data_IF_611911320342
#
_entry.id   IF_611911320342
#
_cell.length_a   1.000
_cell.length_b   1.000
_cell.length_c   1.000
_cell.angle_alpha   90.00
_cell.angle_beta   90.00
_cell.angle_gamma   90.00
#
_symmetry.space_group_name_H-M   'P 1'
#
loop_
_entity.id
_entity.type
_entity.pdbx_description
1 polymer ?
#
# COMPACT_ATOMS: atom_id res chain seq x y z
N UNK A 1 -44.58 51.85 -2.73
CA UNK A 1 -44.47 50.18 -2.10
C UNK A 1 -44.00 49.30 -3.08
N UNK A 2 -43.83 49.36 -4.46
CA UNK A 2 -43.22 47.95 -5.02
C UNK A 2 -41.67 47.93 -5.28
N UNK A 3 -41.25 49.42 -5.79
CA UNK A 3 -39.53 49.51 -5.43
C UNK A 3 -39.07 48.78 -4.57
N UNK A 4 -39.40 48.83 -2.96
CA UNK A 4 -38.29 47.87 -2.44
C UNK A 4 -38.54 46.28 -2.50
N UNK A 5 -40.00 46.21 -2.64
CA UNK A 5 -40.18 44.69 -3.00
C UNK A 5 -38.90 44.21 -4.34
N UNK A 6 -39.31 44.85 -5.09
CA UNK A 6 -38.35 44.82 -6.45
C UNK A 6 -36.79 44.52 -6.26
N UNK A 7 -36.16 45.56 -5.46
CA UNK A 7 -34.61 45.40 -4.68
C UNK A 7 -34.50 44.19 -4.05
N UNK A 8 -35.55 43.73 -2.83
CA UNK A 8 -35.48 42.25 -2.26
C UNK A 8 -35.62 41.25 -3.32
N UNK A 9 -36.29 41.20 -3.99
CA UNK A 9 -36.28 40.22 -5.16
C UNK A 9 -35.13 40.24 -5.77
N UNK A 10 -34.16 40.80 -6.40
CA UNK A 10 -33.03 40.97 -7.11
C UNK A 10 -32.11 40.18 -6.13
N UNK A 11 -32.23 40.91 -4.83
CA UNK A 11 -30.52 40.74 -4.10
C UNK A 11 -30.70 39.10 -3.71
N UNK A 12 -32.50 38.43 -3.93
CA UNK A 12 -32.63 37.46 -3.32
C UNK A 12 -32.46 36.41 -4.39
N UNK A 13 -32.49 36.62 -5.92
CA UNK A 13 -32.14 35.82 -6.66
C UNK A 13 -30.61 35.65 -6.66
N UNK A 14 -29.88 37.22 -6.80
CA UNK A 14 -28.09 36.87 -7.06
C UNK A 14 -27.59 36.22 -5.99
N UNK A 15 -28.37 36.23 -4.81
CA UNK A 15 -27.69 35.03 -3.26
C UNK A 15 -28.24 33.61 -3.86
N UNK A 16 -29.38 33.51 -4.28
CA UNK A 16 -29.76 31.76 -4.99
C UNK A 16 -28.18 31.78 -6.27
N UNK A 17 -28.54 32.76 -7.08
CA UNK A 17 -27.15 32.07 -8.05
C UNK A 17 -26.03 32.01 -7.51
N UNK A 18 -25.63 32.63 -6.50
CA UNK A 18 -24.08 32.58 -6.03
C UNK A 18 -24.21 31.22 -5.25
N UNK A 19 -25.37 30.79 -4.23
CA UNK A 19 -25.93 29.76 -3.43
C UNK A 19 -25.26 28.36 -5.26
N UNK A 20 -26.11 28.27 -5.86
CA UNK A 20 -25.97 27.25 -6.54
C UNK A 20 -24.80 27.29 -7.45
N UNK A 21 -24.25 28.26 -7.50
CA UNK A 21 -22.62 28.18 -8.32
C UNK A 21 -21.64 27.52 -7.08
N UNK A 22 -21.64 27.74 -6.05
CA UNK A 22 -20.63 27.63 -4.84
C UNK A 22 -21.58 25.74 -5.03
N UNK A 23 -22.58 25.49 -4.86
CA UNK A 23 -22.95 23.89 -4.70
C UNK A 23 -22.29 22.93 -6.10
N UNK A 24 -22.06 23.63 -7.22
CA UNK A 24 -21.75 23.43 -8.27
C UNK A 24 -20.20 23.26 -7.96
N UNK A 25 -19.34 23.94 -7.70
CA UNK A 25 -18.29 24.08 -7.50
C UNK A 25 -17.74 23.09 -6.38
N UNK A 26 -17.88 22.88 -5.47
CA UNK A 26 -18.28 21.92 -4.48
C UNK A 26 -18.54 20.39 -4.86
N UNK A 27 -19.41 19.90 -5.46
CA UNK A 27 -20.05 18.82 -5.84
C UNK A 27 -19.37 18.19 -7.21
N UNK A 28 -19.10 19.55 -8.38
CA UNK A 28 -18.55 18.19 -9.44
C UNK A 28 -16.98 18.69 -9.64
N UNK A 29 -16.54 19.91 -9.15
CA UNK A 29 -15.13 20.56 -9.15
C UNK A 29 -14.30 19.72 -8.28
N UNK A 30 -14.23 19.68 -7.18
CA UNK A 30 -13.96 18.99 -5.68
C UNK A 30 -13.37 17.76 -6.32
N UNK A 31 -13.75 16.82 -6.39
CA UNK A 31 -13.85 15.57 -6.90
C UNK A 31 -12.60 15.26 -8.00
N UNK A 32 -13.26 15.92 -9.00
CA UNK A 32 -12.31 15.74 -9.91
C UNK A 32 -11.14 16.33 -9.57
N UNK A 33 -10.78 17.23 -8.97
CA UNK A 33 -9.30 17.84 -8.00
C UNK A 33 -8.81 16.42 -7.21
N UNK A 34 -9.37 16.18 -6.55
CA UNK A 34 -9.29 14.86 -5.62
C UNK A 34 -8.42 13.91 -6.31
N UNK A 35 -8.84 13.07 -7.24
CA UNK A 35 -8.44 12.10 -8.30
C UNK A 35 -7.78 12.54 -8.91
N UNK A 36 -7.39 13.72 -9.93
CA UNK A 36 -6.29 14.38 -10.54
C UNK A 36 -5.13 14.44 -9.52
N UNK A 37 -5.18 14.80 -7.87
CA UNK A 37 -4.25 14.72 -6.81
C UNK A 37 -3.20 13.30 -6.73
N UNK A 38 -4.65 12.41 -6.22
CA UNK A 38 -4.19 10.99 -6.20
C UNK A 38 -3.45 10.46 -7.78
N UNK A 39 -3.98 10.75 -8.31
CA UNK A 39 -3.59 9.59 -9.47
C UNK A 39 -1.96 10.38 -9.56
N UNK A 40 -1.44 11.88 -9.40
CA UNK A 40 -0.04 12.29 -9.26
C UNK A 40 0.63 11.85 -8.09
N UNK A 41 0.12 11.81 -6.91
CA UNK A 41 1.03 10.64 -5.96
C UNK A 41 1.34 9.65 -6.54
N UNK A 42 3.00 9.77 -6.10
CA UNK A 42 3.92 8.98 -6.16
C UNK A 42 4.21 8.29 -4.79
N UNK A 43 3.61 6.50 -4.52
CA UNK A 43 4.34 6.05 -3.63
C UNK A 43 5.45 5.60 -4.01
N UNK A 44 6.48 5.90 -2.90
CA UNK A 44 7.66 4.71 -2.85
C UNK A 44 7.18 4.55 -1.17
N UNK A 45 8.49 3.31 -1.19
CA UNK A 45 8.19 2.08 0.19
C UNK A 45 10.15 2.56 0.76
N UNK A 46 9.69 3.12 2.03
CA UNK A 46 10.77 3.38 3.15
C UNK A 46 11.49 2.43 3.67
N UNK A 47 10.67 1.71 4.26
CA UNK A 47 11.30 0.04 5.02
C UNK A 47 9.91 -0.56 5.26
N UNK A 48 10.39 -1.99 4.68
CA UNK A 48 9.68 -3.37 5.28
C UNK A 48 10.24 -4.14 5.86
N UNK A 49 9.12 -4.35 6.68
CA UNK A 49 9.81 -5.77 7.97
C UNK A 49 9.09 -6.81 7.83
N UNK A 50 9.30 -8.01 7.51
CA UNK A 50 7.70 -9.09 7.18
C UNK A 50 8.20 -9.80 9.02
N UNK A 51 7.82 -10.24 9.47
CA UNK A 51 7.75 -10.96 10.67
C UNK A 51 6.39 -11.94 10.47
N UNK A 52 6.51 -13.01 11.34
CA UNK A 52 5.52 -14.28 11.46
C UNK A 52 4.81 -14.90 10.97
N UNK A 53 5.83 -15.42 10.05
CA UNK A 53 5.78 -15.95 8.45
C UNK A 53 4.84 -17.18 8.95
N UNK A 54 3.59 -17.39 8.18
CA UNK A 54 2.66 -18.87 8.25
C UNK A 54 2.58 -19.29 6.39
N UNK A 55 1.71 -20.04 6.73
CA UNK A 55 2.03 -20.83 5.15
C UNK A 55 0.85 -19.58 4.62
N UNK A 56 -0.10 -19.35 5.21
CA UNK A 56 -1.07 -18.19 4.43
C UNK A 56 -0.58 -16.99 4.18
N UNK A 57 -0.15 -16.38 5.71
CA UNK A 57 0.24 -14.88 5.79
C UNK A 57 1.26 -14.82 6.41
N UNK A 58 1.54 -13.58 6.52
CA UNK A 58 3.00 -13.28 7.62
C UNK A 58 2.24 -11.55 8.04
N UNK A 59 3.29 -10.96 8.85
CA UNK A 59 2.69 -9.73 9.35
C UNK A 59 3.60 -8.75 8.66
N UNK A 60 2.72 -8.00 8.02
CA UNK A 60 4.11 -6.68 7.19
C UNK A 60 3.53 -5.35 8.11
N UNK A 61 5.40 -4.92 8.47
CA UNK A 61 5.44 -3.80 8.87
C UNK A 61 5.96 -2.87 7.95
N UNK A 62 5.05 -1.80 7.03
CA UNK A 62 5.93 -0.95 6.20
C UNK A 62 5.41 0.55 6.32
N UNK A 63 6.62 1.15 6.14
CA UNK A 63 6.58 2.36 6.07
C UNK A 63 6.50 3.20 4.53
N UNK A 64 6.09 3.74 4.40
CA UNK A 64 5.28 4.06 3.13
C UNK A 64 5.12 5.08 2.98
N UNK A 65 6.00 5.98 1.96
CA UNK A 65 6.28 7.70 1.42
C UNK A 65 5.55 7.63 0.44
N UNK A 66 4.35 9.08 0.80
CA UNK A 66 3.64 9.40 -0.17
C UNK A 66 4.46 10.48 -0.60
N UNK A 67 4.69 10.74 -1.87
CA UNK A 67 5.59 11.66 -2.41
C UNK A 67 4.17 12.47 -3.59
N UNK A 68 4.39 14.22 -3.75
CA UNK A 68 3.58 14.67 -4.60
C UNK A 68 2.38 14.63 -4.09
N UNK A 69 1.84 14.71 -3.11
CA UNK A 69 0.56 14.89 -2.39
C UNK A 69 -0.25 15.66 -2.77
N UNK A 70 0.02 16.87 -3.43
CA UNK A 70 -0.64 18.32 -3.97
C UNK A 70 -0.47 19.12 -3.00
N UNK A 71 -1.58 20.33 -3.15
CA UNK A 71 -1.53 21.23 -1.78
C UNK A 71 -2.72 21.17 -0.98
N UNK A 72 -3.35 20.07 -1.50
CA UNK A 72 -4.83 19.75 -0.46
C UNK A 72 -4.16 19.00 0.35
N UNK A 73 -4.48 19.13 2.01
CA UNK A 73 -4.56 18.45 2.94
C UNK A 73 -5.84 17.46 3.09
N UNK A 74 -5.87 16.19 3.39
CA UNK A 74 -6.95 15.42 3.40
C UNK A 74 -6.53 14.09 4.48
N UNK A 75 -7.54 13.30 4.63
CA UNK A 75 -7.37 12.10 5.52
C UNK A 75 -7.96 10.69 4.17
N UNK A 76 -6.96 9.90 4.32
CA UNK A 76 -7.69 8.43 3.82
C UNK A 76 -8.14 8.28 4.72
N UNK A 77 -9.17 7.61 4.69
CA UNK A 77 -10.21 6.89 5.88
C UNK A 77 -9.96 5.50 5.34
N UNK A 78 -9.51 4.66 6.77
CA UNK A 78 -9.81 3.24 7.18
C UNK A 78 -11.15 2.71 6.87
N UNK A 79 -11.53 1.64 6.87
CA UNK A 79 -10.15 0.56 6.62
C UNK A 79 -10.09 0.90 5.04
N UNK A 80 -8.73 0.36 5.09
CA UNK A 80 -8.17 0.13 3.38
C UNK A 80 -7.76 -0.94 3.07
N UNK A 81 -8.28 -1.79 2.04
CA UNK A 81 -7.96 -2.96 1.63
C UNK A 81 -7.02 -3.17 0.84
N UNK A 82 -5.69 -3.12 0.93
CA UNK A 82 -4.83 -3.40 -0.64
C UNK A 82 -4.65 -4.87 -1.28
N UNK A 83 -5.13 -4.55 -2.37
CA UNK A 83 -4.53 -5.55 -3.16
C UNK A 83 -3.36 -5.83 -3.72
N UNK A 84 -2.38 -6.73 -3.40
CA UNK A 84 -1.01 -6.53 -3.89
C UNK A 84 -1.18 -7.45 -5.44
N UNK A 85 -0.55 -7.04 -6.62
CA UNK A 85 -0.70 -8.20 -7.83
C UNK A 85 -1.76 -9.14 -8.19
N UNK A 86 -3.03 -9.69 -7.24
CA UNK A 86 -3.34 -10.79 -7.00
C UNK A 86 -2.48 -11.71 -6.05
N UNK A 87 -1.42 -11.71 -5.63
CA UNK A 87 -0.43 -12.24 -4.35
C UNK A 87 -0.92 -12.47 -3.10
N UNK A 88 -1.80 -11.26 -2.76
CA UNK A 88 -2.66 -11.40 -1.49
C UNK A 88 -3.26 -10.24 -1.21
N UNK A 89 -3.25 -9.40 -0.06
CA UNK A 89 -4.25 -8.49 0.52
C UNK A 89 -3.33 -8.00 1.58
N UNK A 90 -3.48 -7.13 1.73
CA UNK A 90 -3.08 -6.32 3.71
C UNK A 90 -4.56 -5.22 3.78
N UNK A 91 -4.79 -5.36 5.06
CA UNK A 91 -5.64 -4.55 5.50
C UNK A 91 -4.97 -3.34 6.76
N UNK A 92 -5.41 -2.23 5.74
CA UNK A 92 -4.60 -0.94 7.18
C UNK A 92 -6.11 -0.48 8.20
N UNK A 93 -6.18 -0.81 9.00
CA UNK A 93 -7.43 -0.57 9.82
C UNK A 93 -6.92 1.30 10.39
N UNK A 94 -6.00 1.97 10.26
CA UNK A 94 -5.86 2.94 10.36
C UNK A 94 -5.96 4.02 9.16
N UNK A 95 -6.38 5.11 9.37
CA UNK A 95 -6.71 6.57 8.51
C UNK A 95 -5.15 7.02 8.00
N UNK A 96 -5.03 7.46 7.15
CA UNK A 96 -3.43 8.20 6.58
C UNK A 96 -3.82 9.67 6.54
N UNK A 97 -2.93 10.13 7.27
CA UNK A 97 -3.43 12.03 7.09
C UNK A 97 -2.10 12.79 5.78
N UNK A 98 -2.75 13.40 5.53
CA UNK A 98 -1.97 13.74 4.00
C UNK A 98 -1.58 15.36 4.56
N UNK A 99 -0.74 16.39 4.56
CA UNK A 99 -0.31 17.33 4.82
C UNK A 99 -0.62 18.71 4.25
N UNK A 100 -0.83 17.86 2.62
CA UNK A 100 -1.11 19.04 1.69
C UNK A 100 0.44 19.81 1.12
N UNK A 101 1.34 19.59 1.09
CA UNK A 101 2.44 19.87 0.71
C UNK A 101 2.85 19.17 -0.50
N UNK A 102 3.19 19.99 -1.09
CA UNK A 102 3.63 19.26 -2.40
C UNK A 102 5.14 18.54 -2.57
N UNK A 103 5.83 19.18 -2.06
CA UNK A 103 7.24 19.17 -1.61
C UNK A 103 7.95 17.85 0.13
N UNK A 104 6.77 17.95 0.51
CA UNK A 104 6.97 17.40 1.60
C UNK A 104 6.57 15.61 1.69
N UNK A 105 7.42 14.59 2.08
CA UNK A 105 6.77 13.63 1.79
C UNK A 105 6.08 13.65 3.07
N UNK A 106 4.64 12.63 2.69
CA UNK A 106 3.72 11.97 4.27
C UNK A 106 4.39 10.79 4.23
N UNK A 107 4.33 10.50 5.76
CA UNK A 107 4.83 9.46 5.86
C UNK A 107 3.43 8.43 6.63
N UNK A 108 2.94 7.27 5.93
CA UNK A 108 2.31 6.68 6.39
C UNK A 108 2.51 4.91 6.77
N UNK A 109 2.42 4.95 8.05
CA UNK A 109 2.72 3.59 8.68
C UNK A 109 1.59 1.93 8.23
N UNK A 110 1.91 1.47 7.81
CA UNK A 110 1.20 -0.12 8.22
C UNK A 110 1.43 -1.02 8.85
N UNK A 111 0.97 -1.24 9.57
CA UNK A 111 1.34 -3.14 10.85
C UNK A 111 -0.17 -3.48 10.62
N UNK A 112 -0.03 -4.47 9.65
CA UNK A 112 -0.98 -5.72 9.15
C UNK A 112 -0.88 -7.02 8.43
N UNK A 113 -1.28 -8.23 9.04
CA UNK A 113 -1.39 -9.32 8.59
C UNK A 113 -1.49 -8.95 7.05
N UNK A 114 -0.61 -9.73 6.27
CA UNK A 114 -0.69 -9.78 4.82
C UNK A 114 -1.22 -11.03 4.57
N UNK A 115 -2.40 -11.47 3.84
CA UNK A 115 -3.01 -12.49 3.79
C UNK A 115 -2.57 -13.11 2.52
N UNK A 116 -2.21 -14.08 2.03
CA UNK A 116 -1.99 -14.66 0.62
C UNK A 116 -3.18 -15.11 0.31
N UNK A 117 -3.51 -14.58 -1.22
CA UNK A 117 -4.44 -15.51 -1.50
C UNK A 117 -4.23 -16.52 -2.62
N UNK A 118 -3.41 -16.36 -3.42
CA UNK A 118 -3.06 -17.62 -4.49
C UNK A 118 -1.66 -17.75 -4.11
N UNK A 119 -0.80 -18.87 -3.28
CA UNK A 119 -0.15 -19.72 -3.40
C UNK A 119 1.56 -19.35 -4.51
N UNK A 120 0.41 -19.79 -5.62
CA UNK A 120 1.02 -20.23 -6.76
C UNK A 120 1.71 -18.96 -7.49
N UNK A 121 1.27 -18.13 -7.30
CA UNK A 121 1.29 -16.58 -7.63
C UNK A 121 2.28 -15.74 -6.90
N UNK A 122 1.82 -16.19 -5.24
CA UNK A 122 2.89 -15.69 -4.39
C UNK A 122 4.26 -16.24 -4.51
N UNK A 123 4.41 -17.93 -4.75
CA UNK A 123 5.86 -18.10 -5.54
C UNK A 123 6.49 -18.24 -6.61
N UNK A 124 5.64 -17.42 -7.39
CA UNK A 124 6.31 -17.33 -8.79
C UNK A 124 7.09 -15.37 -8.43
N UNK A 125 5.92 -15.11 -7.85
CA UNK A 125 6.47 -13.32 -6.73
C UNK A 125 7.44 -13.20 -6.12
N UNK A 126 8.05 -14.49 -5.35
CA UNK A 126 8.97 -14.63 -4.55
C UNK A 126 10.27 -15.44 -5.17
N UNK A 127 10.02 -15.70 -6.37
CA UNK A 127 11.48 -16.66 -7.47
C UNK A 127 11.45 -14.93 -8.06
N UNK A 128 10.46 -14.12 -8.26
CA UNK A 128 11.40 -12.62 -9.07
C UNK A 128 11.85 -12.18 -8.26
N UNK A 129 11.64 -12.18 -6.76
CA UNK A 129 12.71 -11.06 -5.47
C UNK A 129 13.79 -11.48 -5.70
N UNK A 130 13.99 -13.04 -5.79
CA UNK A 130 15.41 -13.46 -5.75
C UNK A 130 15.80 -13.60 -6.98
N UNK A 131 15.64 -13.20 -7.95
CA UNK A 131 16.20 -13.72 -9.79
C UNK A 131 16.15 -12.55 -10.47
N UNK A 132 15.58 -11.59 -10.06
CA UNK A 132 15.37 -10.70 -10.94
C UNK A 132 16.10 -9.42 -10.66
N UNK A 133 16.63 -8.21 -11.39
CA UNK A 133 16.96 -7.43 -10.99
C UNK A 133 15.74 -6.08 -10.13
N UNK A 134 14.86 -5.97 -10.99
CA UNK A 134 13.44 -5.32 -10.16
C UNK A 134 12.59 -5.76 -10.24
N UNK A 135 11.82 -5.63 -9.27
CA UNK A 135 9.78 -6.00 -8.92
C UNK A 135 9.89 -5.00 -8.53
N UNK A 136 8.32 -5.18 -9.54
CA UNK A 136 7.35 -3.84 -9.11
C UNK A 136 6.08 -4.47 -8.85
N UNK A 137 5.38 -3.76 -7.53
CA UNK A 137 4.36 -4.48 -6.83
C UNK A 137 3.36 -3.47 -7.64
N UNK A 138 1.76 -4.11 -7.98
CA UNK A 138 0.90 -2.87 -8.03
C UNK A 138 -0.40 -2.86 -7.61
N UNK A 139 -0.41 -2.17 -6.44
CA UNK A 139 -1.03 -2.02 -5.30
C UNK A 139 -2.49 -1.23 -5.72
N UNK A 140 -3.76 -1.76 -5.92
CA UNK A 140 -4.79 -1.42 -5.82
C UNK A 140 -5.61 -1.39 -4.64
N UNK A 141 -6.59 -0.42 -4.29
CA UNK A 141 -7.17 -0.36 -3.14
C UNK A 141 -8.34 0.91 -3.65
N UNK A 142 -9.72 0.64 -2.83
CA UNK A 142 -10.68 1.68 -3.33
C UNK A 142 -10.68 2.33 -1.71
N UNK A 143 -10.03 3.62 -2.19
CA UNK A 143 -10.34 4.63 -0.57
C UNK A 143 -10.89 5.74 -0.72
N UNK A 144 -11.42 5.73 0.71
CA UNK A 144 -12.57 7.32 1.20
C UNK A 144 -11.42 8.46 1.39
N UNK A 145 -11.48 9.39 1.05
CA UNK A 145 -10.86 10.26 0.96
C UNK A 145 -12.25 12.04 1.95
N UNK A 146 -11.70 11.81 2.37
CA UNK A 146 -11.82 13.45 3.44
C UNK A 146 -11.11 14.84 2.96
N UNK A 147 -11.45 15.69 2.63
CA UNK A 147 -10.42 16.75 2.85
C UNK A 147 -10.49 17.85 3.37
N UNK A 148 -9.74 18.42 3.48
CA UNK A 148 -9.12 19.63 4.57
C UNK A 148 -10.15 19.97 5.93
N UNK A 149 -10.55 19.43 6.25
CA UNK A 149 -11.56 19.45 7.75
C UNK A 149 -12.84 18.59 7.43
N UNK A 150 -13.15 18.03 9.02
CA UNK A 150 -14.01 16.84 8.87
C UNK A 150 -16.10 17.69 8.66
N UNK A 151 -16.02 19.06 7.97
CA UNK A 151 -17.09 19.37 7.48
C UNK A 151 -17.13 19.55 6.02
N UNK A 152 -16.09 18.73 5.21
CA UNK A 152 -16.08 18.77 4.14
C UNK A 152 -16.80 17.24 3.44
N UNK A 153 -17.46 16.91 2.53
CA UNK A 153 -18.08 16.24 2.33
C UNK A 153 -17.35 14.74 1.97
N UNK A 154 -17.06 13.46 2.33
CA UNK A 154 -16.34 12.22 2.25
C UNK A 154 -16.66 12.15 1.04
N UNK A 155 -15.29 11.83 -0.25
CA UNK A 155 -15.70 11.12 -1.19
C UNK A 155 -14.91 9.52 -1.64
N UNK A 156 -16.04 8.49 -2.00
CA UNK A 156 -15.70 7.75 -1.60
C UNK A 156 -15.57 6.87 -2.99
N UNK A 157 -14.80 5.61 -2.96
CA UNK A 157 -14.26 4.99 -3.45
C UNK A 157 -13.50 5.27 -5.31
N UNK A 158 -12.74 5.87 -4.50
CA UNK A 158 -11.73 6.76 -5.35
C UNK A 158 -10.81 5.49 -5.40
N UNK A 159 -10.13 5.05 -6.41
CA UNK A 159 -9.45 4.13 -7.26
C UNK A 159 -8.16 4.82 -7.09
N UNK A 160 -7.01 3.56 -6.21
CA UNK A 160 -5.87 4.34 -5.88
C UNK A 160 -5.15 2.89 -6.61
N UNK A 161 -4.55 3.25 -7.65
CA UNK A 161 -3.75 2.20 -8.50
C UNK A 161 -1.86 2.78 -8.90
N UNK A 162 -1.08 2.24 -7.78
CA UNK A 162 0.46 2.60 -7.65
C UNK A 162 1.02 1.36 -8.38
N UNK A 163 2.00 1.68 -8.70
CA UNK A 163 3.39 0.97 -9.37
C UNK A 163 3.80 1.35 -8.08
N UNK A 164 4.50 0.12 -7.21
CA UNK A 164 5.79 0.47 -6.16
C UNK A 164 7.21 -0.19 -7.00
N UNK A 165 7.97 0.35 -7.47
CA UNK A 165 9.54 -0.93 -8.29
C UNK A 165 10.44 -0.46 -6.56
N UNK A 166 10.93 -1.85 -6.50
CA UNK A 166 11.60 -2.32 -5.50
C UNK A 166 13.22 -2.88 -6.52
N UNK A 167 14.06 -2.51 -5.82
CA UNK A 167 15.45 -3.02 -6.10
C UNK A 167 14.81 -4.87 -5.66
N UNK A 168 15.26 -6.29 -5.86
CA UNK A 168 15.46 -7.49 -5.88
C UNK A 168 16.91 -7.59 -5.73
N UNK A 169 16.73 -9.04 -4.99
CA UNK A 169 18.17 -9.43 -4.24
C UNK A 169 19.25 -9.47 -5.82
N UNK A 170 18.96 -10.07 -7.10
CA UNK A 170 19.90 -9.37 -7.68
C UNK A 170 20.61 -8.45 -8.41
N UNK A 171 19.92 -7.54 -7.92
CA UNK A 171 20.10 -5.80 -7.62
C UNK A 171 21.51 -5.45 -6.93
N UNK A 172 21.53 -6.33 -5.95
CA UNK A 172 22.42 -6.34 -4.65
C UNK A 172 24.17 -6.16 -5.07
N UNK A 173 24.87 -5.42 -5.48
CA UNK A 173 25.84 -5.74 -6.34
C UNK A 173 26.93 -5.13 -5.07
N UNK A 174 27.85 -6.18 -4.93
CA UNK A 174 28.95 -5.65 -3.65
C UNK A 174 28.30 -6.22 -2.26
N UNK A 175 27.23 -7.12 -2.23
CA UNK A 175 26.52 -7.38 -1.37
C UNK A 175 26.79 -9.05 -1.08
N UNK A 176 27.60 -9.43 -0.09
CA UNK A 176 27.89 -10.77 -0.22
C UNK A 176 27.16 -12.01 1.70
N UNK A 177 26.02 -12.32 0.90
CA UNK A 177 25.36 -12.75 2.29
C UNK A 177 26.65 -13.79 2.94
N UNK A 178 26.35 -13.43 4.48
CA UNK A 178 27.43 -13.80 5.14
C UNK A 178 26.55 -15.18 6.20
N UNK A 179 25.55 -15.42 5.53
CA UNK A 179 25.28 -16.42 6.26
C UNK A 179 23.48 -16.46 6.28
N UNK A 180 22.94 -17.78 5.97
CA UNK A 180 21.27 -17.74 5.60
C UNK A 180 21.09 -18.86 6.68
N UNK A 181 20.57 -18.32 8.01
CA UNK A 181 19.97 -19.30 9.41
C UNK A 181 18.37 -19.39 8.62
N UNK A 182 17.83 -20.74 8.09
CA UNK A 182 17.12 -21.18 8.75
C UNK A 182 16.45 -21.71 10.28
N UNK A 183 15.63 -21.28 10.69
CA UNK A 183 15.39 -21.67 11.87
C UNK A 183 14.39 -23.05 12.15
N UNK A 184 15.53 -24.17 12.58
CA UNK A 184 14.59 -25.26 12.75
C UNK A 184 13.95 -25.50 13.74
N UNK A 185 12.37 -25.45 13.39
CA UNK A 185 11.68 -25.82 14.45
C UNK A 185 11.25 -27.48 14.90
N UNK A 186 12.14 -27.65 15.78
CA UNK A 186 12.32 -28.91 16.26
C UNK A 186 10.94 -29.44 17.19
N UNK A 187 9.75 -29.65 16.20
CA UNK A 187 8.79 -30.44 16.83
C UNK A 187 8.90 -31.97 17.12
N UNK A 188 10.08 -31.76 18.17
CA UNK A 188 9.89 -33.44 19.21
C UNK A 188 8.75 -33.56 19.80
N UNK A 189 7.54 -34.47 19.08
CA UNK A 189 7.04 -35.12 20.45
C UNK A 189 7.39 -36.30 20.90
N UNK A 190 7.71 -35.79 22.24
CA UNK A 190 8.71 -37.20 23.05
C UNK A 190 7.58 -38.33 23.13
N UNK A 191 6.23 -39.19 22.57
CA UNK A 191 5.88 -39.97 22.33
C UNK A 191 5.66 -40.75 21.81
N UNK A 192 6.36 -41.20 21.10
CA UNK A 192 7.09 -42.60 20.40
C UNK A 192 8.06 -43.21 21.00
N UNK A 193 7.72 -44.61 21.48
CA UNK A 193 8.53 -45.49 21.78
C UNK A 193 9.37 -45.59 20.43
N UNK A 194 10.66 -46.17 20.46
CA UNK A 194 11.76 -46.51 18.98
C UNK A 194 11.22 -47.59 18.31
N UNK A 195 10.73 -47.79 16.83
CA UNK A 195 11.11 -48.61 16.53
C UNK A 195 12.44 -48.68 16.01
N UNK A 196 13.20 -50.04 15.69
CA UNK A 196 14.37 -49.93 14.73
C UNK A 196 14.42 -49.95 13.10
N UNK A 197 14.47 -48.96 12.71
CA UNK A 197 14.69 -49.09 11.09
C UNK A 197 14.76 -48.55 9.85
N UNK A 198 15.21 -47.17 10.82
CA UNK A 198 15.70 -45.77 9.43
C UNK A 198 16.71 -45.16 9.30
N UNK A 199 17.03 -45.31 8.90
CA UNK A 199 18.63 -44.74 8.76
C UNK A 199 18.18 -43.17 8.25
N UNK A 200 18.80 -42.26 8.76
CA UNK A 200 18.57 -41.02 8.16
C UNK A 200 19.91 -41.61 7.10
N UNK A 201 19.73 -40.70 5.85
CA UNK A 201 20.53 -40.23 4.96
C UNK A 201 20.79 -38.48 4.74
N UNK A 202 22.09 -38.66 4.92
CA UNK A 202 22.50 -36.94 5.14
C UNK A 202 22.18 -36.45 3.80
N UNK A 203 22.02 -35.36 3.49
CA UNK A 203 21.46 -34.55 2.18
C UNK A 203 22.52 -34.17 2.30
N UNK A 204 23.70 -34.58 0.89
CA UNK A 204 25.22 -33.12 1.16
C UNK A 204 24.67 -32.39 -0.48
N UNK A 205 23.91 -31.23 -0.21
CA UNK A 205 24.00 -30.55 -1.49
C UNK A 205 25.39 -29.46 -1.47
N UNK A 206 26.18 -29.78 -2.26
CA UNK A 206 27.28 -28.89 -2.75
C UNK A 206 27.11 -27.90 -4.08
N UNK A 207 27.19 -26.48 -3.04
CA UNK A 207 26.56 -25.50 -4.00
C UNK A 207 27.72 -24.94 -4.50
N UNK A 208 28.19 -25.38 -5.94
CA UNK A 208 29.66 -25.40 -6.94
C UNK A 208 29.36 -23.40 -7.34
N UNK A 209 29.75 -22.96 -7.05
CA UNK A 209 30.24 -21.13 -7.26
C UNK A 209 30.31 -21.12 -8.30
N UNK A 210 29.99 -20.67 -9.56
CA UNK A 210 31.07 -20.86 -10.77
C UNK A 210 31.29 -19.52 -11.19
N UNK A 211 32.65 -19.15 -10.57
CA UNK A 211 32.89 -17.41 -11.17
C UNK A 211 33.04 -17.36 -12.54
N UNK A 212 32.79 -16.53 -13.19
CA UNK A 212 32.97 -16.21 -14.70
C UNK A 212 33.50 -14.79 -14.41
N UNK A 213 35.54 -15.10 -15.00
CA UNK A 213 36.03 -14.08 -15.27
C UNK A 213 35.14 -13.61 -16.62
N UNK A 214 34.82 -12.29 -16.75
CA UNK A 214 35.21 -11.42 -18.03
C UNK A 214 34.93 -9.87 -17.93
#
# INVERSE_FOLDING_TARGET
MHRNLFIILCIAIILLTILIRVIIVFYAIVPVIVRSTIEKVELSVRSINIEDIENDRFRLRAELELLRTGSIAGTILAPLLINVDNIGTVRNDKSISIDGYPDLPTIGAVDSPFIVSDLEVFHKFSDSLIFEANVTWHLTVKASIQPISSAMPIYFNIPFNKQVKHNALNSLQNVSIKSISLGYVESINNNTTPHPGINAIPFSGELQSKSSES
#
